data_IF_897341539242
#
_entry.id   IF_897341539242
#
_cell.length_a   1.000
_cell.length_b   1.000
_cell.length_c   1.000
_cell.angle_alpha   90.00
_cell.angle_beta   90.00
_cell.angle_gamma   90.00
#
_symmetry.space_group_name_H-M   'P 1'
#
loop_
_entity.id
_entity.type
_entity.pdbx_description
1 polymer ?
#
# COMPACT_ATOMS: atom_id res chain seq x y z
N UNK A 1 23.52 -21.11 0.82
CA UNK A 1 23.25 -21.03 1.21
C UNK A 1 22.67 -20.76 1.60
N UNK A 2 22.99 -20.69 1.43
CA UNK A 2 22.25 -21.04 2.06
C UNK A 2 21.63 -20.66 2.79
N UNK A 3 21.24 -19.84 2.89
CA UNK A 3 20.47 -19.16 3.18
C UNK A 3 19.70 -18.56 1.99
N UNK A 4 18.54 -19.01 1.90
CA UNK A 4 18.14 -18.15 0.09
C UNK A 4 17.65 -16.67 1.38
N UNK A 5 17.70 -15.83 -0.01
CA UNK A 5 17.17 -14.51 0.55
C UNK A 5 15.71 -14.42 1.16
N UNK A 6 15.39 -13.61 1.91
CA UNK A 6 14.18 -13.45 2.40
C UNK A 6 13.13 -12.98 0.92
N UNK A 7 12.20 -13.86 1.01
CA UNK A 7 10.70 -13.15 -0.13
C UNK A 7 10.53 -12.51 0.59
N UNK A 8 10.02 -11.20 -0.65
CA UNK A 8 9.65 -10.10 -0.08
C UNK A 8 9.14 -9.58 -1.99
N UNK A 9 7.71 -8.97 -1.93
CA UNK A 9 7.27 -8.65 -2.90
C UNK A 9 8.08 -7.90 -4.08
N UNK A 10 8.41 -8.27 -4.99
CA UNK A 10 8.99 -7.69 -6.37
C UNK A 10 8.67 -6.53 -6.77
N UNK A 11 7.34 -6.46 -6.87
CA UNK A 11 6.50 -5.06 -7.17
C UNK A 11 5.96 -3.79 -6.69
N UNK A 12 6.13 -4.42 -5.11
CA UNK A 12 5.64 -3.63 -4.49
C UNK A 12 5.86 -2.21 -4.05
N UNK A 13 7.34 -1.25 -4.50
CA UNK A 13 8.30 -0.26 -4.87
C UNK A 13 7.46 0.24 -5.74
N UNK A 14 7.33 -0.35 -6.96
CA UNK A 14 6.08 0.36 -8.12
C UNK A 14 4.59 0.60 -7.64
N UNK A 15 4.11 -0.40 -6.90
CA UNK A 15 2.93 -0.04 -6.37
C UNK A 15 2.73 1.13 -5.43
N UNK A 16 3.65 0.99 -4.66
CA UNK A 16 3.49 2.20 -3.87
C UNK A 16 3.68 3.63 -4.63
N UNK A 17 4.34 3.59 -6.04
CA UNK A 17 5.08 5.18 -6.56
C UNK A 17 3.46 5.32 -7.06
N UNK A 18 3.12 4.46 -7.45
CA UNK A 18 1.85 4.39 -8.51
C UNK A 18 0.82 5.01 -7.65
N UNK A 19 0.29 4.35 -6.07
CA UNK A 19 -0.81 4.76 -5.94
C UNK A 19 -0.48 6.59 -5.61
N UNK A 20 0.74 6.79 -4.57
CA UNK A 20 1.31 7.86 -4.93
C UNK A 20 0.76 9.38 -6.14
N UNK A 21 1.55 8.69 -7.27
CA UNK A 21 1.01 9.28 -8.38
C UNK A 21 -0.55 9.20 -9.12
N UNK A 22 -1.02 8.02 -8.83
CA UNK A 22 -2.51 8.39 -9.09
C UNK A 22 -3.19 8.90 -8.17
N UNK A 23 -2.60 9.37 -6.70
CA UNK A 23 -3.65 10.65 -6.26
C UNK A 23 -2.97 11.80 -6.31
N UNK A 24 -2.21 12.27 -6.93
CA UNK A 24 -1.08 13.46 -7.39
C UNK A 24 -0.82 14.35 -6.43
N UNK A 25 -0.07 13.42 -5.29
CA UNK A 25 0.08 14.20 -4.32
C UNK A 25 1.87 14.05 -3.88
N UNK A 26 2.39 14.69 -3.20
CA UNK A 26 3.67 14.91 -2.94
C UNK A 26 4.29 13.89 -2.60
N UNK A 27 5.23 13.55 -1.69
CA UNK A 27 5.80 12.69 -0.90
C UNK A 27 5.44 12.95 0.68
N UNK A 28 5.69 14.49 0.40
CA UNK A 28 5.26 15.22 2.14
C UNK A 28 3.84 14.41 2.28
N UNK A 29 3.62 15.66 1.58
CA UNK A 29 1.73 14.76 1.48
C UNK A 29 1.11 13.47 1.88
N UNK A 30 1.39 12.63 1.22
CA UNK A 30 1.49 11.34 0.93
C UNK A 30 1.82 10.90 2.65
N UNK A 31 2.64 11.21 3.42
CA UNK A 31 3.33 10.82 4.95
C UNK A 31 1.85 11.48 5.61
N UNK A 32 1.84 13.17 5.49
CA UNK A 32 0.42 13.23 6.10
C UNK A 32 -0.49 12.46 5.92
N UNK A 33 -0.97 12.08 4.53
CA UNK A 33 -2.06 11.51 4.33
C UNK A 33 -1.77 9.61 5.08
N UNK A 34 -0.97 9.28 5.10
CA UNK A 34 -0.87 8.24 5.96
C UNK A 34 -0.85 8.21 7.81
N UNK A 35 -1.48 9.45 7.98
CA UNK A 35 -0.87 9.24 9.18
C UNK A 35 0.57 9.17 10.36
N UNK A 36 1.44 9.11 9.50
CA UNK A 36 2.96 8.68 9.71
C UNK A 36 4.02 9.74 9.96
N UNK A 37 3.36 11.01 10.21
CA UNK A 37 4.39 12.06 10.69
C UNK A 37 5.22 11.62 11.73
N UNK A 38 4.65 10.93 12.63
CA UNK A 38 5.51 11.12 13.86
C UNK A 38 6.13 10.07 14.13
N UNK A 39 6.40 8.80 12.92
CA UNK A 39 6.58 7.65 12.70
C UNK A 39 7.96 7.63 11.88
N UNK A 40 7.48 8.27 10.93
CA UNK A 40 8.91 8.09 10.15
C UNK A 40 8.49 9.72 9.07
N UNK A 41 10.11 10.05 8.09
CA UNK A 41 9.71 10.81 7.66
C UNK A 41 9.80 10.62 6.38
N UNK A 42 9.63 11.87 4.87
CA UNK A 42 9.45 11.97 3.98
C UNK A 42 10.43 10.85 3.62
N UNK A 43 11.38 10.83 3.67
CA UNK A 43 12.81 10.27 3.11
C UNK A 43 12.73 8.73 2.90
N UNK A 44 11.84 8.04 4.12
CA UNK A 44 11.44 6.71 3.87
C UNK A 44 10.17 6.32 2.87
N UNK A 45 9.58 7.34 2.87
CA UNK A 45 8.50 7.23 1.37
C UNK A 45 9.14 6.79 0.38
N UNK A 46 10.58 7.84 0.14
CA UNK A 46 11.03 8.16 -1.10
C UNK A 46 12.21 6.70 -1.05
N UNK A 47 12.45 6.08 0.03
CA UNK A 47 12.94 4.50 0.39
C UNK A 47 11.93 3.66 -0.48
N UNK A 48 10.60 3.91 -0.34
CA UNK A 48 10.05 2.75 -0.37
C UNK A 48 9.62 2.52 -2.12
N UNK A 49 9.67 3.67 -2.26
CA UNK A 49 9.15 3.49 -4.23
C UNK A 49 10.41 3.78 -4.55
N UNK A 50 11.50 3.23 -4.26
CA UNK A 50 12.88 3.25 -5.13
C UNK A 50 13.12 1.56 -4.58
N UNK A 51 12.49 0.93 -3.64
CA UNK A 51 12.47 -0.41 -3.24
C UNK A 51 13.74 -1.10 -2.60
N UNK A 52 14.58 0.56 -1.61
CA UNK A 52 15.21 0.28 -0.94
C UNK A 52 14.92 -0.53 0.25
N UNK A 53 13.91 0.13 0.62
CA UNK A 53 13.05 -0.36 2.06
C UNK A 53 12.02 -0.48 2.04
N UNK A 54 11.28 -1.61 2.48
CA UNK A 54 10.07 -2.46 2.94
C UNK A 54 9.32 -1.22 3.96
N UNK A 55 8.10 -1.12 3.42
CA UNK A 55 7.14 -0.17 4.76
C UNK A 55 7.07 -0.98 5.91
N UNK A 56 7.32 -1.17 7.24
CA UNK A 56 6.55 -2.25 8.45
C UNK A 56 4.75 -2.33 7.85
N UNK A 57 4.26 -3.37 8.07
CA UNK A 57 3.21 -3.59 7.72
C UNK A 57 2.24 -2.53 8.40
N UNK A 58 2.06 -1.73 9.48
CA UNK A 58 1.57 -0.80 10.01
C UNK A 58 1.10 0.09 8.97
N UNK A 59 2.87 0.37 8.23
CA UNK A 59 2.39 1.88 7.08
C UNK A 59 1.89 1.28 5.92
N UNK A 60 2.01 0.02 6.13
CA UNK A 60 1.32 -0.86 4.25
C UNK A 60 0.26 -0.69 4.72
N UNK A 61 -0.52 -1.07 5.64
CA UNK A 61 -1.56 -0.96 6.24
C UNK A 61 -2.59 0.22 5.41
N UNK A 62 -1.48 1.40 6.29
CA UNK A 62 -2.40 2.60 5.70
C UNK A 62 -2.18 2.79 4.02
N UNK A 63 -1.02 2.42 3.49
CA UNK A 63 -1.18 2.58 2.08
C UNK A 63 -2.40 1.72 1.47
N UNK A 64 -2.78 0.90 1.84
CA UNK A 64 -3.68 0.05 1.19
C UNK A 64 -5.37 0.95 1.52
N UNK A 65 -5.38 1.32 2.75
CA UNK A 65 -6.55 2.02 3.45
C UNK A 65 -6.71 3.42 2.17
N UNK A 66 -5.28 3.89 2.22
CA UNK A 66 -5.64 5.13 1.59
C UNK A 66 -5.61 5.09 -0.05
N UNK A 67 -5.23 3.95 -0.64
CA UNK A 67 -5.65 3.88 -1.94
C UNK A 67 -6.93 3.00 -1.91
N UNK A 68 -7.52 2.60 -1.04
CA UNK A 68 -8.87 1.91 -0.74
C UNK A 68 -8.97 0.82 -1.73
N UNK A 69 -7.51 -0.03 -1.39
CA UNK A 69 -7.76 -1.78 -1.98
C UNK A 69 -7.21 -2.52 -0.69
N UNK A 70 -7.66 -4.14 -1.31
CA UNK A 70 -6.59 -4.78 0.03
C UNK A 70 -5.36 -4.79 0.09
N UNK A 71 -4.78 -4.95 0.89
CA UNK A 71 -3.23 -5.56 1.40
C UNK A 71 -2.87 -6.17 0.04
N UNK A 72 -3.84 -7.70 -0.23
CA UNK A 72 -3.22 -8.39 -1.04
C UNK A 72 -2.67 -7.97 -2.30
N UNK A 73 -3.42 -6.90 -2.88
CA UNK A 73 -2.86 -6.27 -3.94
C UNK A 73 -2.00 -5.33 -4.04
N UNK A 74 -1.41 -4.94 -2.75
CA UNK A 74 0.38 -4.89 -2.66
C UNK A 74 0.92 -5.66 -2.55
N UNK A 75 0.77 -6.91 -2.21
CA UNK A 75 2.07 -7.69 -1.53
C UNK A 75 1.88 -8.60 -2.26
N UNK A 76 1.07 -9.07 -3.48
CA UNK A 76 0.94 -10.48 -4.27
C UNK A 76 1.25 -9.42 -5.50
N UNK A 77 2.74 -10.10 -5.94
CA UNK A 77 3.14 -10.16 -7.17
C UNK A 77 2.02 -9.92 -8.59
N UNK A 78 0.60 -10.85 -8.64
CA UNK A 78 0.31 -11.33 -9.20
C UNK A 78 -0.67 -10.37 -9.02
N UNK A 79 -0.70 -9.83 -8.35
CA UNK A 79 -2.36 -8.69 -8.53
C UNK A 79 -1.78 -7.62 -8.89
N UNK A 80 -2.64 -6.72 -9.93
CA UNK A 80 -1.92 -5.93 -10.25
C UNK A 80 -3.25 -4.52 -9.17
N UNK A 81 -2.46 -3.03 -9.16
CA UNK A 81 -3.45 -1.89 -8.52
C UNK A 81 -4.64 -1.92 -10.20
N UNK A 82 -5.82 -1.15 -9.66
CA UNK A 82 -6.81 -0.82 -10.57
C UNK A 82 -5.66 0.39 -11.44
N UNK A 83 -6.10 0.84 -12.39
CA UNK A 83 -5.82 1.94 -13.36
C UNK A 83 -5.84 2.99 -12.27
N UNK A 84 -7.25 3.12 -12.32
CA UNK A 84 -7.97 4.10 -11.54
C UNK A 84 -8.54 4.12 -9.87
N UNK A 85 -7.60 4.25 -8.85
CA UNK A 85 -7.62 4.03 -7.40
C UNK A 85 -9.73 4.24 -7.44
N UNK A 86 -10.46 3.36 -6.35
CA UNK A 86 -11.53 3.16 -6.41
C UNK A 86 -11.90 4.78 -5.33
N UNK A 87 -12.67 5.43 -5.54
CA UNK A 87 -13.16 6.69 -4.45
C UNK A 87 -13.44 5.95 -2.99
N UNK A 88 -13.27 6.69 -1.62
CA UNK A 88 -13.42 6.63 -0.47
C UNK A 88 -15.09 5.77 -0.71
N UNK A 89 -15.85 6.39 -1.03
CA UNK A 89 -17.13 5.59 -1.09
C UNK A 89 -17.38 3.96 -1.55
N UNK A 90 -16.65 3.81 -2.58
CA UNK A 90 -16.61 3.26 -3.34
C UNK A 90 -15.79 1.76 -2.72
N UNK A 91 -14.82 2.33 -2.50
CA UNK A 91 -14.00 1.22 -1.48
C UNK A 91 -14.81 0.47 -0.13
N UNK A 92 -15.45 1.53 0.44
CA UNK A 92 -16.03 0.80 1.59
C UNK A 92 -16.91 0.02 1.17
N UNK A 93 -17.69 -0.26 -0.06
CA UNK A 93 -18.44 -1.66 -0.40
C UNK A 93 -17.55 -2.26 -0.62
N UNK A 94 -16.48 -1.80 -1.35
CA UNK A 94 -15.77 -3.54 -2.37
C UNK A 94 -15.41 -3.94 -0.92
N UNK A 95 -15.03 -3.23 0.33
CA UNK A 95 -13.86 -4.16 1.28
C UNK A 95 -15.29 -4.87 2.02
N UNK A 96 -16.41 -4.27 2.63
CA UNK A 96 -17.50 -5.61 2.64
C UNK A 96 -18.10 -6.94 2.19
N UNK A 97 -17.83 -6.51 0.56
CA UNK A 97 -18.11 -7.53 -0.13
C UNK A 97 -17.11 -8.44 -0.12
N UNK A 98 -16.20 -8.76 -0.08
CA UNK A 98 -14.83 -9.05 -0.17
C UNK A 98 -14.76 -10.40 1.30
N UNK A 99 -15.60 -9.62 2.53
CA UNK A 99 -16.10 -10.35 3.58
C UNK A 99 -16.80 -11.58 3.79
N UNK A 100 -16.58 -11.15 3.49
CA UNK A 100 -16.87 -11.50 3.34
C UNK A 100 -16.50 -12.15 2.95
N UNK A 101 -15.99 -12.37 3.27
CA UNK A 101 -15.09 -12.55 3.49
C UNK A 101 -14.84 -12.54 4.26
N UNK A 102 -15.53 -12.31 4.31
CA UNK A 102 -15.22 -12.04 5.22
C UNK A 102 -15.11 -12.06 5.65
N UNK A 103 -15.29 -12.24 6.19
CA UNK A 103 -15.29 -11.94 6.35
C UNK A 103 -14.98 -11.32 6.64
N UNK A 104 -15.25 -11.59 7.38
CA UNK A 104 -15.06 -11.41 7.90
C UNK A 104 -14.84 -11.25 8.25
N UNK A 105 -14.88 -11.55 8.90
CA UNK A 105 -14.98 -11.12 9.32
C UNK A 105 -14.61 -10.50 9.66
N UNK A 106 -15.51 -10.80 9.91
CA UNK A 106 -15.06 -10.53 10.15
C UNK A 106 -15.41 -10.50 10.21
#
# INVERSE_FOLDING_TARGET
MGRAARVKPERLADKLRQIRTSLGISQSELLSRLGAEDLIDYTKISGYERGERQPPLPILLEYARLANVWMDVLVDDELDLPERLPSANKSEGVRRRSITRGRLKR
#
